data_IF_098911605475
#
_entry.id   IF_098911605475
#
_cell.length_a   1.000
_cell.length_b   1.000
_cell.length_c   1.000
_cell.angle_alpha   90.00
_cell.angle_beta   90.00
_cell.angle_gamma   90.00
#
_symmetry.space_group_name_H-M   'P 1'
#
loop_
_entity.id
_entity.type
_entity.pdbx_description
1 polymer ?
#
# COMPACT_ATOMS: atom_id res chain seq x y z
N UNK A 1 -5.77 -12.71 -15.86
CA UNK A 1 -5.94 -11.48 -15.86
C UNK A 1 -4.51 -11.17 -14.60
N UNK A 2 -3.44 -11.33 -15.53
CA UNK A 2 -1.80 -11.31 -14.74
C UNK A 2 -1.53 -9.95 -13.82
N UNK A 3 -1.31 -10.03 -12.76
CA UNK A 3 -0.85 -8.54 -11.47
C UNK A 3 0.61 -8.75 -11.54
N UNK A 4 1.07 -7.77 -11.88
CA UNK A 4 2.88 -7.51 -11.40
C UNK A 4 2.31 -7.16 -9.82
N UNK A 5 3.28 -7.87 -9.04
CA UNK A 5 3.62 -7.28 -7.58
C UNK A 5 4.28 -6.48 -7.33
N UNK A 6 3.39 -5.38 -6.79
CA UNK A 6 4.09 -3.88 -6.18
C UNK A 6 4.41 -4.20 -4.69
N UNK A 7 4.72 -5.08 -4.01
CA UNK A 7 5.21 -6.08 -2.90
C UNK A 7 3.79 -5.89 -1.83
N UNK A 8 4.19 -6.24 -0.40
CA UNK A 8 3.60 -6.63 0.45
C UNK A 8 3.85 -5.65 1.44
N UNK A 9 2.97 -4.70 2.29
CA UNK A 9 2.65 -3.91 3.45
C UNK A 9 1.90 -4.59 4.84
N UNK A 10 2.58 -4.36 5.56
CA UNK A 10 1.64 -4.74 6.60
C UNK A 10 0.76 -3.05 7.76
N UNK A 11 -0.71 -3.63 7.74
CA UNK A 11 -1.33 -2.40 7.91
C UNK A 11 -2.51 -2.62 8.77
N UNK A 12 -2.15 -1.68 10.10
CA UNK A 12 -3.43 -1.12 10.92
C UNK A 12 -4.09 -0.49 10.15
N UNK A 13 -5.43 -1.23 10.11
CA UNK A 13 -6.65 -1.26 9.50
C UNK A 13 -7.30 0.24 10.60
N UNK A 14 -7.80 1.74 10.02
CA UNK A 14 -7.97 2.68 10.39
C UNK A 14 -9.67 2.96 10.45
N UNK A 15 -10.31 3.60 11.89
CA UNK A 15 -11.86 3.70 11.36
C UNK A 15 -11.83 5.20 10.63
N UNK A 16 -13.19 4.82 9.58
CA UNK A 16 -13.22 6.31 8.69
C UNK A 16 -13.54 7.34 9.48
N UNK A 17 -12.80 8.30 8.71
CA UNK A 17 -12.39 9.49 8.60
C UNK A 17 -14.30 10.32 8.64
N UNK A 18 -14.35 11.28 9.26
CA UNK A 18 -15.74 11.92 8.68
C UNK A 18 -16.35 12.57 7.81
N UNK A 19 -15.12 13.00 7.19
CA UNK A 19 -15.37 13.87 5.67
C UNK A 19 -15.62 12.49 4.52
N UNK A 20 -15.69 11.32 4.94
CA UNK A 20 -15.89 9.98 4.01
C UNK A 20 -16.93 9.51 3.99
N UNK A 21 -17.73 9.19 2.63
CA UNK A 21 -19.21 9.17 3.04
C UNK A 21 -19.67 7.49 3.59
N UNK A 22 -20.31 7.91 4.21
CA UNK A 22 -20.62 6.44 5.74
C UNK A 22 -21.45 5.82 4.59
N UNK A 23 -22.20 6.02 3.89
CA UNK A 23 -23.22 5.14 2.95
C UNK A 23 -22.60 4.30 1.96
N UNK A 24 -21.30 4.61 1.48
CA UNK A 24 -20.42 4.12 0.63
C UNK A 24 -19.08 3.50 1.23
N UNK A 25 -18.40 3.91 2.36
CA UNK A 25 -17.05 3.67 3.00
C UNK A 25 -17.47 3.02 4.39
N UNK A 26 -17.12 1.46 4.10
CA UNK A 26 -17.25 0.99 5.67
C UNK A 26 -16.40 1.77 7.07
N UNK A 27 -16.83 1.44 8.08
CA UNK A 27 -16.53 2.06 9.24
C UNK A 27 -14.93 1.67 9.43
N UNK A 28 -14.81 0.40 8.92
CA UNK A 28 -12.79 0.04 8.80
C UNK A 28 -12.59 0.14 7.60
N UNK A 29 -11.55 0.59 7.38
CA UNK A 29 -10.81 0.77 6.28
C UNK A 29 -8.92 0.31 6.18
N UNK A 30 -9.20 -0.47 5.16
CA UNK A 30 -7.62 -0.56 4.50
C UNK A 30 -7.39 -0.48 3.45
N UNK A 31 -6.38 0.33 3.54
CA UNK A 31 -5.65 0.84 2.19
C UNK A 31 -4.43 1.00 2.55
N UNK A 32 -3.45 1.13 1.41
CA UNK A 32 -1.76 1.02 1.05
C UNK A 32 -0.91 2.81 1.67
N UNK A 33 -2.32 3.32 1.66
CA UNK A 33 -2.07 4.67 1.72
C UNK A 33 -1.60 5.53 3.13
N UNK A 34 -0.40 5.95 3.67
CA UNK A 34 -0.10 6.17 4.36
C UNK A 34 -1.09 7.55 5.09
N UNK A 35 -1.73 8.01 4.11
CA UNK A 35 -2.59 9.30 4.53
C UNK A 35 -4.17 8.68 5.42
N UNK A 36 -3.97 7.24 4.96
CA UNK A 36 -5.35 6.65 5.55
C UNK A 36 -5.28 5.68 6.61
N UNK A 37 -3.96 4.52 6.93
CA UNK A 37 -3.88 3.53 7.46
C UNK A 37 -2.02 3.79 7.64
N UNK A 38 -1.79 3.63 9.05
CA UNK A 38 -0.53 3.40 9.57
C UNK A 38 0.18 1.91 9.04
N UNK A 39 1.16 1.66 8.62
CA UNK A 39 2.02 0.88 7.87
C UNK A 39 3.27 0.16 9.03
N UNK A 40 3.59 -0.73 8.86
CA UNK A 40 4.74 -1.48 9.72
C UNK A 40 5.65 -2.04 8.91
N UNK A 41 6.67 -2.10 8.78
CA UNK A 41 8.02 -1.32 9.69
C UNK A 41 7.28 0.15 9.47
N UNK A 42 7.80 1.11 10.38
CA UNK A 42 8.00 2.77 9.71
C UNK A 42 9.18 3.33 9.64
N UNK A 43 9.59 3.29 8.51
CA UNK A 43 11.14 3.42 8.30
C UNK A 43 11.77 4.86 8.32
N UNK A 44 10.67 5.37 8.46
CA UNK A 44 11.01 7.28 8.98
C UNK A 44 11.43 7.25 10.47
N UNK A 45 10.74 6.35 11.11
CA UNK A 45 10.63 6.46 12.65
C UNK A 45 11.85 5.32 12.81
N UNK A 46 12.54 4.31 12.22
CA UNK A 46 13.99 3.63 12.28
C UNK A 46 14.83 4.50 11.85
N UNK A 47 14.68 4.88 10.60
CA UNK A 47 15.76 5.46 9.88
C UNK A 47 16.16 7.17 10.38
N UNK A 48 15.31 8.03 10.77
CA UNK A 48 15.25 9.35 11.72
C UNK A 48 14.27 9.93 12.21
N UNK A 49 13.66 8.78 12.92
CA UNK A 49 12.68 8.70 14.08
C UNK A 49 13.86 10.47 15.68
N UNK A 50 12.99 10.83 16.04
CA UNK A 50 13.46 11.35 17.29
C UNK A 50 13.43 10.32 17.94
N UNK A 51 13.70 10.37 19.47
CA UNK A 51 14.10 9.49 20.51
C UNK A 51 12.60 9.76 21.25
N UNK A 52 11.79 10.78 20.97
CA UNK A 52 9.80 10.68 21.43
C UNK A 52 9.09 9.95 20.30
N UNK A 53 9.24 9.48 19.34
CA UNK A 53 8.80 8.79 17.88
C UNK A 53 9.19 7.94 18.23
N UNK A 54 10.52 7.15 18.86
CA UNK A 54 11.36 5.99 19.06
C UNK A 54 10.26 5.16 19.89
N UNK A 55 10.30 5.96 20.85
CA UNK A 55 9.55 5.73 22.41
C UNK A 55 7.76 5.68 22.04
N UNK A 56 7.26 6.23 21.18
CA UNK A 56 5.85 6.74 20.81
C UNK A 56 5.45 5.47 20.24
N UNK A 57 6.53 4.68 18.99
CA UNK A 57 6.35 3.69 18.35
C UNK A 57 6.23 2.10 19.02
N UNK A 58 7.72 2.26 20.07
CA UNK A 58 7.27 0.93 20.78
C UNK A 58 6.38 0.90 21.93
N UNK A 59 5.54 1.76 22.23
CA UNK A 59 4.35 2.10 23.15
C UNK A 59 3.22 1.78 22.73
N UNK A 60 3.32 2.06 20.93
CA UNK A 60 2.48 1.91 20.40
C UNK A 60 1.30 0.60 19.87
N UNK A 61 3.19 -0.14 19.27
CA UNK A 61 3.09 -1.70 18.96
C UNK A 61 2.69 -2.29 20.92
N UNK A 62 3.09 -1.98 21.78
CA UNK A 62 3.16 -2.39 23.16
C UNK A 62 4.39 -3.61 23.08
N UNK A 63 5.44 -3.18 22.83
CA UNK A 63 6.97 -4.28 22.41
C UNK A 63 7.77 -3.74 23.34
N UNK A 64 8.85 -4.28 23.49
CA UNK A 64 9.86 -4.02 24.56
C UNK A 64 10.92 -3.03 23.51
N UNK A 65 11.99 -2.10 24.61
CA UNK A 65 13.19 -1.34 23.86
C UNK A 65 13.86 -2.63 23.07
N UNK A 66 14.26 -4.07 23.70
CA UNK A 66 15.16 -4.94 23.46
C UNK A 66 14.74 -4.93 21.79
N UNK A 67 13.31 -5.95 21.93
CA UNK A 67 12.69 -6.29 20.78
C UNK A 67 12.53 -5.08 19.36
N UNK A 68 12.44 -3.67 19.70
CA UNK A 68 12.76 -2.80 18.91
C UNK A 68 13.65 -2.59 18.42
N UNK A 69 15.18 -2.86 18.85
CA UNK A 69 16.24 -2.69 18.51
C UNK A 69 16.90 -3.80 17.58
N UNK A 70 16.12 -4.84 17.77
CA UNK A 70 15.84 -6.15 16.98
C UNK A 70 15.48 -6.30 15.70
N UNK A 71 14.39 -5.56 16.30
CA UNK A 71 13.31 -5.22 14.80
C UNK A 71 14.37 -3.61 13.48
N UNK A 72 15.21 -2.87 14.43
CA UNK A 72 15.85 -2.03 13.71
C UNK A 72 17.01 -2.77 12.78
N UNK A 73 17.91 -3.47 14.01
CA UNK A 73 18.92 -4.05 13.23
C UNK A 73 18.17 -5.05 12.12
N UNK A 74 17.21 -5.92 12.04
CA UNK A 74 16.97 -6.78 11.20
C UNK A 74 16.80 -6.19 9.70
N UNK A 75 15.79 -4.63 9.78
CA UNK A 75 15.58 -3.91 9.08
C UNK A 75 17.10 -3.30 8.00
N UNK A 76 17.79 -3.23 8.89
CA UNK A 76 19.08 -2.61 8.37
C UNK A 76 19.92 -3.68 7.51
N UNK A 77 20.05 -5.06 8.14
CA UNK A 77 20.38 -5.96 7.60
C UNK A 77 20.05 -6.29 6.34
N UNK A 78 18.65 -6.85 6.34
CA UNK A 78 17.95 -6.50 4.76
C UNK A 78 17.93 -5.57 4.11
N UNK A 79 17.76 -4.52 4.65
CA UNK A 79 18.25 -3.71 3.17
C UNK A 79 19.39 -3.56 3.04
N UNK A 80 20.54 -3.65 3.66
CA UNK A 80 22.01 -3.53 2.67
C UNK A 80 21.98 -5.23 2.05
N UNK A 81 21.75 -6.41 2.57
CA UNK A 81 21.47 -7.15 0.95
C UNK A 81 20.35 -7.04 0.26
N UNK A 82 19.98 -5.63 -0.05
CA UNK A 82 18.72 -5.74 -0.82
C UNK A 82 17.70 -6.50 -0.99
N UNK A 83 17.39 -6.76 0.26
CA UNK A 83 16.19 -8.09 0.69
C UNK A 83 14.95 -7.52 0.86
N UNK A 84 15.09 -5.82 1.38
CA UNK A 84 13.99 -4.63 1.87
C UNK A 84 14.02 -3.58 0.76
N UNK A 85 12.91 -2.44 0.58
CA UNK A 85 12.81 -1.43 -0.50
C UNK A 85 12.08 -0.45 0.31
N UNK A 86 12.77 0.93 0.04
CA UNK A 86 12.72 1.86 0.52
C UNK A 86 11.08 2.69 0.06
N UNK A 87 10.18 3.11 0.65
CA UNK A 87 10.33 3.15 2.09
C UNK A 87 9.86 2.37 2.92
N UNK A 88 8.73 1.41 2.85
CA UNK A 88 7.87 0.30 3.55
C UNK A 88 7.61 -1.01 2.65
N UNK A 89 7.99 -1.14 1.66
CA UNK A 89 7.95 -2.51 0.84
C UNK A 89 8.73 -3.61 1.44
N UNK A 90 7.93 -4.60 1.14
CA UNK A 90 8.21 -6.03 1.35
C UNK A 90 8.19 -6.90 0.55
N UNK A 91 9.30 -7.25 -0.34
CA UNK A 91 9.36 -7.52 -2.07
C UNK A 91 8.72 -8.83 -1.92
N UNK A 92 8.39 -9.88 -1.13
CA UNK A 92 7.71 -11.03 -0.82
C UNK A 92 6.86 -11.17 -0.05
N UNK A 93 6.22 -12.25 0.17
CA UNK A 93 4.95 -12.99 0.97
C UNK A 93 6.19 -13.51 2.41
N UNK A 94 7.18 -14.27 1.91
CA UNK A 94 8.14 -14.62 2.79
C UNK A 94 8.30 -13.89 3.57
N UNK A 95 9.23 -12.74 2.63
CA UNK A 95 9.58 -11.41 4.09
C UNK A 95 8.68 -10.92 4.85
N UNK A 96 7.33 -10.72 4.34
CA UNK A 96 6.12 -10.04 5.21
C UNK A 96 5.80 -10.97 6.28
N UNK A 97 5.54 -12.28 5.96
CA UNK A 97 5.27 -13.30 6.95
C UNK A 97 6.50 -13.49 8.36
N UNK A 98 8.19 -13.79 7.49
CA UNK A 98 9.41 -13.35 9.04
C UNK A 98 8.95 -12.51 9.58
N UNK A 99 9.00 -10.79 9.05
CA UNK A 99 8.54 -9.76 9.91
C UNK A 99 8.16 -9.37 10.60
N UNK A 100 6.45 -10.21 10.30
CA UNK A 100 5.12 -9.99 11.42
C UNK A 100 5.22 -10.87 12.36
N UNK A 101 5.71 -12.77 11.81
CA UNK A 101 5.70 -13.43 12.95
C UNK A 101 7.07 -13.48 14.14
N UNK A 102 8.09 -12.68 13.50
CA UNK A 102 8.93 -12.17 14.38
C UNK A 102 9.03 -11.11 15.36
N UNK A 103 8.34 -10.40 14.88
CA UNK A 103 8.22 -8.85 15.53
C UNK A 103 7.37 -8.21 15.77
N UNK A 104 5.74 -9.01 15.50
CA UNK A 104 4.41 -8.18 15.16
C UNK A 104 3.57 -9.57 15.83
N UNK A 105 3.45 -10.15 16.06
CA UNK A 105 2.52 -11.76 16.05
C UNK A 105 1.57 -11.57 17.09
N UNK A 106 2.11 -10.73 17.97
CA UNK A 106 1.57 -10.46 19.24
C UNK A 106 0.60 -9.04 19.62
N UNK A 107 1.07 -8.17 18.31
CA UNK A 107 0.27 -6.77 17.86
C UNK A 107 -1.09 -7.19 17.08
N UNK A 108 -2.50 -6.51 17.81
CA UNK A 108 -3.64 -7.28 17.50
C UNK A 108 -4.22 -6.56 15.97
N UNK A 109 -5.11 -7.05 15.33
CA UNK A 109 -5.48 -6.25 14.22
C UNK A 109 -4.86 -6.05 13.27
N UNK A 110 -3.66 -6.56 12.88
CA UNK A 110 -2.60 -5.80 12.13
C UNK A 110 -2.91 -7.10 10.51
N UNK A 111 -2.85 -6.64 9.27
CA UNK A 111 -3.26 -7.25 7.88
C UNK A 111 -1.69 -7.53 7.35
N UNK A 112 -1.96 -8.37 6.33
CA UNK A 112 -0.52 -8.35 5.33
C UNK A 112 -1.39 -8.58 4.36
N UNK A 113 -1.26 -7.52 3.70
CA UNK A 113 -1.65 -6.75 2.26
C UNK A 113 -0.60 -6.94 1.31
N UNK A 114 -0.61 -7.44 -0.23
CA UNK A 114 -0.08 -7.11 -1.06
C UNK A 114 -0.68 -6.44 -2.02
N UNK A 115 -0.16 -6.48 -2.96
CA UNK A 115 -1.03 -5.40 -4.30
C UNK A 115 -0.04 -5.78 -5.49
N UNK A 116 -1.06 -5.62 -6.19
CA UNK A 116 -0.76 -6.01 -7.36
C UNK A 116 -0.89 -4.67 -8.51
N UNK A 117 -0.35 -4.83 -9.60
CA UNK A 117 -0.63 -3.83 -11.21
C UNK A 117 -1.02 -4.63 -11.94
N UNK A 118 -2.14 -4.59 -12.48
CA UNK A 118 -2.65 -4.75 -13.72
C UNK A 118 -1.97 -4.82 -14.99
N UNK A 119 -0.82 -6.37 -15.34
CA UNK A 119 0.36 -6.09 -16.17
C UNK A 119 0.14 -4.94 -17.41
N UNK A 120 -1.26 -4.67 -17.71
CA UNK A 120 -1.04 -3.70 -19.11
C UNK A 120 -0.90 -2.15 -18.65
N UNK A 121 -1.17 -2.21 -16.91
CA UNK A 121 -0.39 -0.87 -16.99
C UNK A 121 0.95 -0.49 -16.24
N UNK A 122 2.09 -1.32 -16.53
CA UNK A 122 3.16 -1.52 -15.82
C UNK A 122 3.87 -0.56 -16.87
N UNK A 123 3.65 -0.63 -18.15
CA UNK A 123 4.88 0.24 -18.94
C UNK A 123 3.95 1.99 -19.17
N UNK A 124 2.90 2.08 -18.55
CA UNK A 124 2.23 3.82 -18.34
C UNK A 124 2.99 3.96 -17.15
N UNK A 125 3.29 3.07 -15.88
CA UNK A 125 3.44 3.41 -14.89
C UNK A 125 4.94 3.61 -15.05
N UNK A 126 5.87 2.85 -15.35
CA UNK A 126 7.13 2.99 -15.90
C UNK A 126 7.65 4.30 -16.59
N UNK A 127 6.53 4.81 -17.61
CA UNK A 127 6.93 6.13 -18.30
C UNK A 127 6.75 7.23 -17.76
N UNK A 128 5.48 7.29 -17.07
CA UNK A 128 4.92 8.05 -15.87
C UNK A 128 5.54 8.63 -14.86
N UNK A 129 6.33 7.27 -14.22
CA UNK A 129 7.67 7.90 -13.40
C UNK A 129 9.03 7.96 -13.60
N UNK A 130 9.42 8.44 -15.23
CA UNK A 130 10.58 8.24 -16.26
C UNK A 130 11.54 7.11 -15.72
N UNK A 131 10.95 5.70 -15.12
CA UNK A 131 11.80 4.68 -14.39
C UNK A 131 12.95 4.14 -14.90
N UNK A 132 12.42 3.70 -16.48
CA UNK A 132 13.86 3.40 -17.19
C UNK A 132 14.83 3.99 -17.63
N UNK A 133 14.55 5.72 -17.27
CA UNK A 133 16.17 6.33 -17.37
C UNK A 133 16.85 6.75 -16.35
N UNK A 134 16.05 6.49 -15.08
CA UNK A 134 16.36 6.41 -13.74
C UNK A 134 17.61 5.42 -13.28
N UNK A 135 18.17 5.84 -12.57
CA UNK A 135 19.33 4.76 -12.38
C UNK A 135 19.24 3.83 -10.95
N UNK A 136 19.83 2.69 -10.66
CA UNK A 136 18.64 2.05 -9.54
C UNK A 136 19.10 2.54 -8.42
N UNK A 137 19.55 3.52 -7.98
CA UNK A 137 20.27 4.71 -6.52
C UNK A 137 19.02 5.90 -7.06
N UNK A 138 18.31 6.06 -8.47
CA UNK A 138 17.59 7.26 -8.24
C UNK A 138 15.95 6.62 -8.21
N UNK A 139 16.16 5.18 -8.50
CA UNK A 139 14.63 4.72 -8.36
C UNK A 139 14.33 5.09 -6.96
N UNK A 140 12.90 4.53 -7.07
CA UNK A 140 12.21 4.38 -5.65
C UNK A 140 11.86 2.90 -5.37
N UNK A 141 11.88 2.33 -4.18
CA UNK A 141 11.42 0.99 -3.68
C UNK A 141 10.77 0.16 -4.56
N UNK A 142 9.30 1.22 -4.93
CA UNK A 142 8.15 0.33 -5.65
C UNK A 142 8.91 0.08 -7.33
N UNK A 143 8.94 1.52 -7.85
CA UNK A 143 9.71 0.88 -8.82
C UNK A 143 11.06 -0.01 -9.48
N UNK A 144 11.77 -0.38 -8.10
CA UNK A 144 13.00 -1.63 -8.36
C UNK A 144 11.79 -2.54 -8.11
N UNK A 145 10.42 -2.95 -7.55
CA UNK A 145 9.56 -4.16 -7.89
C UNK A 145 9.61 -4.66 -8.83
N UNK A 146 8.60 -3.22 -9.20
CA UNK A 146 8.11 -3.63 -10.75
C UNK A 146 8.96 -4.08 -11.79
N UNK A 147 10.00 -3.64 -11.68
CA UNK A 147 11.22 -4.03 -13.09
C UNK A 147 11.88 -5.83 -12.42
N UNK A 148 11.17 -6.11 -11.50
CA UNK A 148 10.94 -7.92 -11.41
C UNK A 148 10.01 -8.44 -12.31
N UNK A 149 9.27 -7.53 -12.61
CA UNK A 149 8.14 -8.29 -13.68
C UNK A 149 7.70 -9.44 -12.90
N UNK A 150 7.79 -9.51 -11.48
CA UNK A 150 7.49 -11.08 -10.38
C UNK A 150 5.85 -10.63 -10.67
N UNK A 151 5.07 -12.03 -10.99
CA UNK A 151 3.85 -11.98 -11.20
C UNK A 151 3.34 -12.19 -9.79
N UNK A 152 2.60 -11.69 -9.24
CA UNK A 152 1.39 -12.31 -7.70
C UNK A 152 1.22 -13.69 -8.22
N UNK A 153 1.45 -15.02 -7.55
CA UNK A 153 1.37 -16.42 -7.74
C UNK A 153 0.19 -16.75 -7.12
N UNK A 154 -1.05 -16.14 -7.14
CA UNK A 154 -2.34 -16.90 -5.87
C UNK A 154 -3.43 -17.45 -6.75
N UNK A 155 -4.04 -18.25 -6.67
CA UNK A 155 -4.65 -19.31 -6.85
C UNK A 155 -6.34 -18.61 -6.97
N UNK A 156 -5.94 -17.08 -7.51
CA UNK A 156 -8.12 -16.62 -7.34
C UNK A 156 -8.52 -16.49 -5.89
N UNK A 157 -7.97 -16.84 -4.60
CA UNK A 157 -8.90 -16.57 -3.40
C UNK A 157 -8.66 -15.69 -2.65
N UNK A 158 -7.23 -14.67 -2.62
CA UNK A 158 -6.59 -13.72 -2.36
C UNK A 158 -7.19 -12.61 -2.25
N UNK A 159 -7.92 -12.03 -3.74
CA UNK A 159 -8.12 -10.62 -4.24
C UNK A 159 -9.50 -10.40 -3.22
N UNK A 160 -9.28 -9.09 -2.73
CA UNK A 160 -10.08 -8.30 -1.81
C UNK A 160 -11.01 -7.70 -2.81
N UNK A 161 -10.50 -6.79 -3.99
CA UNK A 161 -10.98 -6.00 -4.80
C UNK A 161 -10.08 -5.23 -5.50
N UNK A 162 -10.13 -3.62 -5.72
CA UNK A 162 -9.35 -3.00 -6.50
C UNK A 162 -9.49 -1.56 -5.72
N UNK A 163 -7.90 -0.94 -5.40
CA UNK A 163 -8.63 0.53 -5.04
C UNK A 163 -8.02 1.54 -6.14
N UNK A 164 -8.13 2.68 -5.96
CA UNK A 164 -7.23 3.83 -6.98
C UNK A 164 -6.50 4.36 -6.22
N UNK A 165 -5.31 3.96 -6.34
CA UNK A 165 -3.86 4.49 -6.18
C UNK A 165 -3.00 5.68 -6.92
N UNK A 166 -2.79 6.71 -6.38
CA UNK A 166 -1.52 7.15 -7.06
C UNK A 166 -0.58 7.06 -6.68
N UNK A 167 0.88 6.86 -6.84
CA UNK A 167 2.02 6.94 -6.34
C UNK A 167 2.73 8.41 -6.59
N UNK A 168 3.01 8.47 -5.18
CA UNK A 168 4.17 9.76 -5.35
C UNK A 168 4.74 9.93 -4.34
N UNK A 169 6.88 10.44 -4.32
CA UNK A 169 7.41 10.34 -3.56
C UNK A 169 7.40 9.39 -2.74
N UNK A 170 7.39 8.40 -2.97
CA UNK A 170 7.92 7.20 -2.20
C UNK A 170 6.84 6.76 -1.74
N UNK A 171 5.39 7.62 -2.14
CA UNK A 171 4.52 7.30 -0.83
C UNK A 171 2.69 6.67 -1.83
N UNK A 172 2.03 6.04 -1.55
CA UNK A 172 0.43 5.61 -2.30
C UNK A 172 -0.01 7.06 -1.38
N UNK A 173 -0.88 7.20 -2.02
CA UNK A 173 -2.56 8.33 -1.83
C UNK A 173 -3.54 7.51 -2.37
N UNK A 174 -4.62 7.39 -1.65
CA UNK A 174 -5.48 6.89 -2.15
C UNK A 174 -7.03 8.06 -2.79
N UNK A 175 -7.97 7.37 -3.64
CA UNK A 175 -8.54 8.41 -3.91
C UNK A 175 -9.73 8.51 -2.96
N UNK A 176 -9.77 7.61 -1.48
CA UNK A 176 -10.45 8.11 -0.15
C UNK A 176 -9.48 9.48 0.52
N UNK A 177 -8.76 9.85 0.43
CA UNK A 177 -7.87 10.68 0.62
C UNK A 177 -8.78 12.16 0.63
N UNK A 178 -9.33 12.49 -0.50
CA UNK A 178 -10.27 13.57 -0.69
C UNK A 178 -11.67 13.40 -0.99
N UNK A 179 -11.85 12.30 -0.83
CA UNK A 179 -13.54 11.94 -0.89
C UNK A 179 -13.87 11.63 -2.44
N UNK A 180 -12.98 11.39 -3.27
CA UNK A 180 -13.19 10.47 -4.82
C UNK A 180 -14.60 9.82 -4.53
N UNK A 181 -14.94 8.95 -3.60
CA UNK A 181 -16.26 8.39 -3.64
C UNK A 181 -16.87 9.00 -4.56
N UNK A 182 -17.23 10.20 -3.69
CA UNK A 182 -18.33 11.33 -4.09
C UNK A 182 -18.61 11.26 -5.50
N UNK A 183 -17.56 11.80 -5.99
CA UNK A 183 -17.50 12.00 -7.43
C UNK A 183 -17.70 10.61 -8.58
N UNK A 184 -17.78 9.74 -8.21
CA UNK A 184 -17.87 8.32 -8.62
C UNK A 184 -19.18 8.13 -8.08
N UNK A 185 -19.52 8.42 -7.27
CA UNK A 185 -21.33 7.99 -7.00
C UNK A 185 -21.78 9.07 -8.15
N UNK A 186 -21.48 10.20 -7.94
CA UNK A 186 -22.47 11.17 -8.63
C UNK A 186 -22.52 10.62 -10.27
N UNK A 187 -21.35 10.03 -10.76
CA UNK A 187 -21.28 9.99 -11.98
C UNK A 187 -21.67 8.57 -12.42
N UNK A 188 -21.63 7.52 -12.16
CA UNK A 188 -22.71 6.16 -12.25
C UNK A 188 -23.13 5.51 -10.50
N UNK A 189 -23.55 4.33 -10.70
CA UNK A 189 -24.04 3.93 -9.51
C UNK A 189 -22.79 2.77 -8.68
N UNK A 190 -21.69 3.83 -8.02
CA UNK A 190 -20.71 3.12 -7.60
C UNK A 190 -20.88 2.83 -5.72
N UNK A 191 -20.46 2.02 -5.71
CA UNK A 191 -20.58 1.23 -4.66
C UNK A 191 -19.23 -0.39 -4.41
N UNK A 192 -18.74 -0.04 -3.22
CA UNK A 192 -17.62 -1.27 -2.79
C UNK A 192 -18.09 -2.68 -2.69
N UNK A 193 -17.51 -3.22 -2.89
CA UNK A 193 -17.83 -5.07 -2.42
C UNK A 193 -17.99 -5.28 -0.87
N UNK A 194 -17.99 -6.20 -0.17
CA UNK A 194 -18.11 -6.14 1.07
C UNK A 194 -16.66 -6.52 1.98
N UNK A 195 -15.72 -6.22 1.07
CA UNK A 195 -13.95 -6.16 1.87
C UNK A 195 -13.78 -4.94 1.79
N UNK A 196 -14.91 -3.67 1.36
CA UNK A 196 -14.54 -2.23 1.34
C UNK A 196 -13.28 -1.68 0.01
N UNK A 197 -13.66 -2.49 -0.61
CA UNK A 197 -12.95 -2.25 -2.57
C UNK A 197 -13.97 -2.37 -3.60
N UNK A 198 -13.40 -1.35 -4.39
CA UNK A 198 -14.06 -1.82 -5.47
C UNK A 198 -14.00 -3.20 -6.55
N UNK A 199 -15.19 -3.45 -6.92
CA UNK A 199 -15.26 -4.94 -6.66
C UNK A 199 -15.01 -5.70 -8.26
N UNK A 200 -14.65 -4.52 -9.39
CA UNK A 200 -13.87 -5.33 -10.27
C UNK A 200 -13.15 -4.38 -11.69
N UNK A 201 -12.02 -4.98 -11.99
CA UNK A 201 -11.63 -3.91 -12.58
C UNK A 201 -11.70 -2.81 -13.54
N UNK A 202 -13.05 -3.09 -14.69
CA UNK A 202 -13.95 -2.45 -15.27
C UNK A 202 -14.16 -1.26 -14.26
N UNK A 203 -14.96 -1.17 -13.08
CA UNK A 203 -15.41 -0.25 -12.94
C UNK A 203 -14.15 0.42 -12.23
N UNK A 204 -12.89 -0.20 -11.47
CA UNK A 204 -11.85 0.71 -11.29
C UNK A 204 -11.39 1.35 -11.98
N UNK A 205 -11.39 0.96 -13.69
CA UNK A 205 -10.43 1.48 -14.53
C UNK A 205 -11.35 2.81 -14.97
N UNK A 206 -12.99 2.85 -15.01
CA UNK A 206 -13.67 4.07 -14.89
C UNK A 206 -13.47 5.10 -13.81
N UNK A 207 -13.45 4.73 -12.27
CA UNK A 207 -12.71 5.21 -11.55
C UNK A 207 -11.50 5.87 -11.79
N UNK A 208 -10.43 5.93 -12.49
CA UNK A 208 -8.94 6.14 -12.97
C UNK A 208 -9.06 7.17 -13.75
N UNK A 209 -10.49 6.67 -14.54
CA UNK A 209 -10.43 8.05 -15.96
C UNK A 209 -11.23 9.22 -15.31
N UNK A 210 -12.37 8.89 -13.91
CA UNK A 210 -12.37 10.39 -13.66
C UNK A 210 -11.13 10.50 -12.68
N UNK A 211 -10.24 10.14 -12.19
CA UNK A 211 -9.50 10.64 -10.92
C UNK A 211 -8.25 11.34 -11.59
N UNK A 212 -8.13 10.78 -13.08
CA UNK A 212 -7.12 11.51 -13.97
C UNK A 212 -7.66 12.57 -14.88
N UNK A 213 -9.23 13.13 -14.29
CA UNK A 213 -9.22 14.15 -15.06
C UNK A 213 -9.07 15.29 -14.29
N UNK A 214 -8.14 16.32 -15.55
CA UNK A 214 -7.52 17.31 -15.46
C UNK A 214 -8.19 18.66 -14.64
N UNK A 215 -9.06 18.26 -14.92
CA UNK A 215 -10.42 19.72 -14.99
C UNK A 215 -11.04 18.98 -13.28
N UNK A 216 -10.87 17.96 -12.63
CA UNK A 216 -11.60 17.49 -11.20
C UNK A 216 -10.81 17.82 -10.54
N UNK A 217 -8.99 18.86 -11.03
CA UNK A 217 -7.65 19.19 -10.04
C UNK A 217 -7.76 18.05 -8.82
N UNK A 218 -7.91 16.84 -8.80
CA UNK A 218 -7.05 16.20 -8.02
C UNK A 218 -5.89 15.85 -8.06
N UNK A 219 -4.86 15.01 -6.96
CA UNK A 219 -3.44 15.58 -6.92
C UNK A 219 -3.09 15.46 -8.09
N UNK A 220 -2.32 15.85 -8.96
CA UNK A 220 -1.19 15.70 -9.77
C UNK A 220 -0.45 14.40 -10.57
N UNK A 221 -1.04 13.13 -9.83
CA UNK A 221 -0.41 11.57 -9.69
C UNK A 221 -1.33 11.11 -10.71
N UNK A 222 -0.11 10.01 -11.00
CA UNK A 222 -1.29 9.06 -12.20
C UNK A 222 -1.96 7.91 -11.21
N UNK A 223 -3.17 8.10 -11.17
CA UNK A 223 -4.36 7.32 -10.79
C UNK A 223 -4.32 5.61 -11.20
N UNK A 224 -3.59 5.19 -10.89
CA UNK A 224 -4.18 3.38 -11.54
C UNK A 224 -5.29 2.37 -10.41
N UNK A 225 -5.50 1.37 -11.25
CA UNK A 225 -6.61 0.65 -10.57
C UNK A 225 -5.62 -1.24 -9.81
N UNK A 226 -5.07 -0.42 -8.73
CA UNK A 226 -4.31 -1.52 -7.91
C UNK A 226 -5.06 -2.58 -7.72
N UNK A 227 -5.18 -3.82 -7.78
CA UNK A 227 -5.64 -5.45 -6.98
C UNK A 227 -5.20 -5.16 -5.83
N UNK A 228 -5.71 -5.07 -4.70
CA UNK A 228 -5.62 -5.55 -3.11
C UNK A 228 -5.78 -7.62 -3.15
N UNK A 229 -4.73 -7.82 -2.14
CA UNK A 229 -4.79 -9.02 -1.95
C UNK A 229 -4.60 -9.11 0.28
N UNK A 230 -5.41 -10.12 0.15
CA UNK A 230 -5.08 -10.11 1.38
C UNK A 230 -4.58 -11.62 2.10
N UNK A 231 -3.76 -11.50 3.42
CA UNK A 231 -2.70 -13.12 3.57
C UNK A 231 -3.53 -13.06 4.82
N UNK A 232 -3.56 -14.10 5.49
CA UNK A 232 -3.73 -14.79 6.64
C UNK A 232 -2.30 -14.49 7.26
N UNK A 233 -1.92 -13.99 8.51
CA UNK A 233 -0.66 -13.91 9.26
C UNK A 233 -1.09 -15.71 10.28
N UNK A 234 -0.21 -15.95 10.18
CA UNK A 234 -0.29 -17.73 11.16
C UNK A 234 0.64 -17.57 11.89
#
# INVERSE_FOLDING_TARGET
>A
MDFISGGYYIIAPTIRQEYMDKEIIPNRIVSVSECICDMHPEINIFWGGSKVNKLKYIKDLNISEVKYKEMEKWIQDKFDLREFEYPQILPSLNIANEFFSTFLSDVKDLKIIGIGLPNNYLESFLDEEDTIIKTSEERTGLENILLRKEFIVDGTTSIKGYEILGYETNTFHSYLCNGLENEFKNQFDFSLNKNGFIKSLAEAERCCDIANDEKLGTEPVYWLPWAIFEYESY
#
